data_IF_194401452278
#
_entry.id   IF_194401452278
#
_cell.length_a   1.000
_cell.length_b   1.000
_cell.length_c   1.000
_cell.angle_alpha   90.00
_cell.angle_beta   90.00
_cell.angle_gamma   90.00
#
_symmetry.space_group_name_H-M   'P 1'
#
loop_
_entity.id
_entity.type
_entity.pdbx_description
1 polymer ?
#
# COMPACT_ATOMS: atom_id res chain seq x y z
N UNK A 1 1.35 58.32 2.72
CA UNK A 1 1.05 56.89 3.67
C UNK A 1 1.97 55.94 2.53
N UNK A 2 2.91 55.30 3.31
CA UNK A 2 3.65 54.39 2.38
C UNK A 2 3.19 53.17 3.44
N UNK A 3 2.29 51.91 2.74
CA UNK A 3 2.26 50.38 2.75
C UNK A 3 3.26 49.90 2.86
N UNK A 4 3.84 49.31 3.78
CA UNK A 4 5.31 48.99 4.45
C UNK A 4 4.78 47.35 3.96
N UNK A 5 4.87 46.88 3.18
CA UNK A 5 5.04 45.11 2.93
C UNK A 5 6.08 44.53 3.46
N UNK A 6 5.69 44.00 4.93
CA UNK A 6 6.60 42.70 5.51
C UNK A 6 7.12 41.67 4.61
N UNK A 7 7.51 41.30 4.65
CA UNK A 7 8.02 40.04 3.59
C UNK A 7 7.54 38.79 4.58
N UNK A 8 6.70 37.76 3.89
CA UNK A 8 5.94 36.93 4.71
C UNK A 8 7.63 36.08 5.32
N UNK A 9 7.53 35.65 6.66
CA UNK A 9 8.24 34.85 7.49
C UNK A 9 8.44 33.56 6.65
N UNK A 10 10.15 33.12 6.64
CA UNK A 10 10.37 32.25 5.85
C UNK A 10 9.77 31.39 7.21
N UNK A 11 9.40 29.75 6.48
CA UNK A 11 9.05 28.40 7.57
C UNK A 11 10.39 28.12 8.14
N UNK A 12 10.11 28.35 9.58
CA UNK A 12 10.97 27.92 10.42
C UNK A 12 11.59 26.50 10.04
N UNK A 13 12.56 26.07 9.80
CA UNK A 13 13.24 24.36 9.82
C UNK A 13 12.14 23.36 10.51
N UNK A 14 11.56 23.41 11.77
CA UNK A 14 10.05 23.53 12.21
C UNK A 14 9.19 22.82 11.05
N UNK A 15 8.66 24.12 10.82
CA UNK A 15 7.48 23.76 9.97
C UNK A 15 7.41 22.60 8.63
N UNK A 16 8.92 22.78 7.61
CA UNK A 16 9.32 21.75 6.90
C UNK A 16 9.17 20.38 7.64
N UNK A 17 9.83 20.13 8.66
CA UNK A 17 9.98 18.81 8.89
C UNK A 17 8.38 18.68 9.32
N UNK A 18 7.47 19.32 9.71
CA UNK A 18 6.29 19.02 10.18
C UNK A 18 5.44 18.79 9.35
N UNK A 19 5.46 19.63 7.82
CA UNK A 19 4.71 19.09 6.61
C UNK A 19 5.16 17.83 6.05
N UNK A 20 6.33 17.49 6.04
CA UNK A 20 6.83 16.17 5.97
C UNK A 20 6.05 15.32 6.63
N UNK A 21 6.45 15.40 7.93
CA UNK A 21 5.59 14.18 8.21
C UNK A 21 4.14 14.39 8.28
N UNK A 22 3.15 15.47 8.63
CA UNK A 22 2.10 15.33 7.96
C UNK A 22 1.53 14.50 6.89
N UNK A 23 2.16 15.06 5.76
CA UNK A 23 1.87 14.22 4.21
C UNK A 23 2.02 12.69 4.27
N UNK A 24 3.05 12.36 4.94
CA UNK A 24 3.62 10.95 5.89
C UNK A 24 2.40 9.82 6.73
N UNK A 25 1.78 10.79 7.18
CA UNK A 25 0.57 10.33 8.40
C UNK A 25 -0.88 10.63 7.11
N UNK A 26 -1.15 10.89 6.12
CA UNK A 26 -1.97 11.18 5.95
C UNK A 26 -1.91 9.93 4.55
N UNK A 27 -0.67 9.69 4.00
CA UNK A 27 -0.62 8.50 3.07
C UNK A 27 -0.49 7.42 3.72
N UNK A 28 -0.13 6.92 5.06
CA UNK A 28 -0.34 5.89 5.77
C UNK A 28 -1.94 5.77 5.96
N UNK A 29 -2.71 6.79 6.75
CA UNK A 29 -3.84 6.36 6.80
C UNK A 29 -5.19 6.38 5.20
N UNK A 30 -4.33 6.76 4.48
CA UNK A 30 -5.38 6.11 3.09
C UNK A 30 -4.52 4.34 2.49
N UNK A 31 -4.09 4.25 3.50
CA UNK A 31 -3.73 2.61 3.72
C UNK A 31 -4.81 1.51 4.19
N UNK A 32 -5.81 1.37 3.78
CA UNK A 32 -6.82 0.58 4.68
C UNK A 32 -6.15 -0.36 5.20
N UNK A 33 -6.39 -0.38 7.00
CA UNK A 33 -5.66 -1.75 7.19
C UNK A 33 -6.82 -2.96 7.18
N UNK A 34 -6.68 -3.45 6.41
CA UNK A 34 -7.53 -5.22 5.72
C UNK A 34 -6.62 -5.58 6.78
N UNK A 35 -7.54 -5.59 8.03
CA UNK A 35 -7.37 -6.20 9.32
C UNK A 35 -6.18 -7.99 9.44
N UNK A 36 -6.42 -8.51 7.94
CA UNK A 36 -5.39 -9.11 7.52
C UNK A 36 -4.92 -9.27 6.26
N UNK A 37 -3.50 -9.00 6.30
CA UNK A 37 -2.72 -8.57 5.35
C UNK A 37 -2.36 -10.07 5.06
N UNK A 38 -2.37 -10.35 3.64
CA UNK A 38 -1.57 -11.31 3.06
C UNK A 38 -0.31 -11.92 3.60
N UNK A 39 -0.51 -13.24 4.30
CA UNK A 39 1.08 -14.02 4.40
C UNK A 39 1.82 -14.53 3.68
N UNK A 40 3.12 -13.68 3.30
CA UNK A 40 4.28 -14.27 2.38
C UNK A 40 4.13 -15.62 2.65
N UNK A 41 4.44 -16.53 1.56
CA UNK A 41 4.57 -17.83 2.53
C UNK A 41 5.65 -18.39 1.37
N UNK A 42 6.67 -19.46 1.97
CA UNK A 42 7.48 -19.66 1.18
C UNK A 42 6.90 -21.56 1.07
N UNK A 43 5.87 -21.38 -0.23
CA UNK A 43 5.46 -22.84 -0.28
C UNK A 43 5.92 -23.84 -1.77
N UNK A 44 6.14 -24.76 -1.56
CA UNK A 44 5.98 -25.37 -3.02
C UNK A 44 4.88 -26.26 -3.56
N UNK A 45 4.88 -25.34 -4.76
CA UNK A 45 3.54 -26.08 -5.90
C UNK A 45 3.96 -27.17 -6.61
N UNK A 46 3.32 -27.63 -7.15
CA UNK A 46 3.56 -28.44 -8.20
C UNK A 46 3.84 -27.46 -9.58
N UNK A 47 4.94 -27.84 -10.60
CA UNK A 47 4.95 -26.69 -11.73
C UNK A 47 3.54 -26.61 -12.54
N UNK A 48 2.79 -27.69 -12.90
CA UNK A 48 1.87 -28.00 -13.97
C UNK A 48 0.41 -27.15 -13.04
N UNK A 49 0.62 -26.82 -11.78
CA UNK A 49 -0.58 -26.16 -11.23
C UNK A 49 -0.13 -24.75 -11.46
N UNK A 50 1.14 -24.22 -10.84
CA UNK A 50 1.46 -23.07 -11.39
C UNK A 50 1.59 -22.60 -12.88
N UNK A 51 1.87 -22.99 -13.51
CA UNK A 51 1.41 -22.98 -14.98
C UNK A 51 0.38 -22.90 -15.28
N UNK A 52 -0.55 -23.62 -15.12
CA UNK A 52 -1.92 -23.58 -15.04
C UNK A 52 -2.74 -22.07 -15.04
N UNK A 53 -2.37 -21.57 -13.91
CA UNK A 53 -2.82 -20.80 -13.14
C UNK A 53 -1.98 -19.75 -13.48
N UNK A 54 -1.11 -19.29 -14.11
CA UNK A 54 -0.56 -18.10 -15.16
C UNK A 54 -0.68 -17.95 -15.88
N UNK A 55 -1.10 -19.39 -16.72
CA UNK A 55 -2.41 -19.27 -17.97
C UNK A 55 -3.20 -18.36 -18.22
N UNK A 56 -3.66 -18.21 -17.14
CA UNK A 56 -5.04 -17.60 -16.45
C UNK A 56 -4.98 -15.62 -16.57
N UNK A 57 -3.77 -15.49 -16.82
CA UNK A 57 -3.29 -14.22 -17.19
C UNK A 57 -3.34 -13.17 -15.67
N UNK A 58 -3.21 -11.95 -15.93
CA UNK A 58 -3.29 -10.95 -14.79
C UNK A 58 -4.25 -11.47 -13.57
N UNK A 59 -3.62 -11.36 -12.29
CA UNK A 59 -4.42 -11.69 -11.04
C UNK A 59 -4.59 -13.23 -10.63
N UNK A 60 -3.58 -13.67 -11.83
CA UNK A 60 -3.52 -15.25 -11.42
C UNK A 60 -3.29 -15.79 -9.68
N UNK A 61 -2.17 -15.23 -8.83
CA UNK A 61 -2.44 -15.71 -7.40
C UNK A 61 -3.26 -15.08 -6.94
N UNK A 62 -4.44 -14.07 -6.99
CA UNK A 62 -5.47 -14.13 -6.20
C UNK A 62 -6.34 -15.28 -6.97
N UNK A 63 -6.55 -15.17 -8.11
CA UNK A 63 -7.31 -16.58 -8.47
C UNK A 63 -6.33 -18.17 -7.87
N UNK A 64 -5.55 -17.86 -7.38
CA UNK A 64 -5.23 -19.23 -6.90
C UNK A 64 -5.60 -19.19 -5.38
N UNK A 65 -5.10 -18.21 -4.97
CA UNK A 65 -5.80 -18.06 -3.21
C UNK A 65 -7.20 -18.16 -2.91
N UNK A 66 -7.77 -18.02 -4.01
CA UNK A 66 -9.52 -18.24 -4.37
C UNK A 66 -9.79 -19.79 -3.98
N UNK A 67 -9.19 -20.12 -5.09
CA UNK A 67 -9.02 -22.15 -5.08
C UNK A 67 -9.10 -22.69 -3.92
N UNK A 68 -7.29 -21.84 -2.86
CA UNK A 68 -7.25 -22.45 -1.93
C UNK A 68 -7.74 -22.14 -0.76
N UNK A 69 -9.10 -20.88 -0.77
CA UNK A 69 -9.90 -20.63 0.43
C UNK A 69 -11.12 -21.78 -0.19
N UNK A 70 -11.49 -21.66 -1.12
CA UNK A 70 -12.65 -22.91 -1.07
C UNK A 70 -12.45 -24.31 -0.65
N UNK A 71 -11.34 -24.62 -0.96
CA UNK A 71 -11.03 -25.76 -0.88
C UNK A 71 -10.79 -25.79 0.54
N UNK A 72 -10.38 -24.88 1.08
CA UNK A 72 -10.33 -24.79 2.91
C UNK A 72 -11.90 -24.34 3.27
N UNK A 73 -12.49 -24.54 2.94
CA UNK A 73 -14.23 -23.95 2.99
C UNK A 73 -13.94 -22.54 4.01
N UNK A 74 -13.31 -21.85 3.32
CA UNK A 74 -12.91 -20.52 4.09
C UNK A 74 -13.62 -19.10 3.39
#
# INVERSE_FOLDING_TARGET
>A
MAIRIVPAPEPKPTDLVQQVMDHQAEKKRKRSPNGSPKQLLSLRVDPDVVAWFKSTGEGWQSRMNDALREAADL
#
